data_IF_444359271447
#
_entry.id   IF_444359271447
#
_cell.length_a   1.000
_cell.length_b   1.000
_cell.length_c   1.000
_cell.angle_alpha   90.00
_cell.angle_beta   90.00
_cell.angle_gamma   90.00
#
_symmetry.space_group_name_H-M   'P 1'
#
loop_
_entity.id
_entity.type
_entity.pdbx_description
1 polymer ?
#
# COMPACT_ATOMS: atom_id res chain seq x y z
N UNK A 1 29.50 4.99 -20.02
CA UNK A 1 29.02 6.26 -19.07
C UNK A 1 30.05 6.68 -18.36
N UNK A 2 30.51 8.05 -17.84
CA UNK A 2 31.66 8.51 -17.28
C UNK A 2 31.69 8.62 -15.42
N UNK A 3 32.59 8.54 -15.48
CA UNK A 3 33.03 7.93 -13.97
C UNK A 3 32.46 9.02 -12.67
N UNK A 4 32.48 10.26 -12.90
CA UNK A 4 31.96 11.21 -12.36
C UNK A 4 30.11 10.99 -12.28
N UNK A 5 29.48 10.43 -13.31
CA UNK A 5 28.42 10.53 -13.60
C UNK A 5 28.04 9.23 -12.63
N UNK A 6 29.00 8.18 -13.20
CA UNK A 6 29.21 7.00 -11.53
C UNK A 6 29.16 7.02 -10.29
N UNK A 7 30.06 8.17 -9.90
CA UNK A 7 29.82 8.31 -8.56
C UNK A 7 28.81 9.12 -7.90
N UNK A 8 27.99 10.31 -8.77
CA UNK A 8 26.97 10.87 -9.03
C UNK A 8 25.71 9.89 -8.76
N UNK A 9 25.51 8.91 -9.24
CA UNK A 9 24.94 7.79 -8.98
C UNK A 9 24.80 6.83 -8.03
N UNK A 10 26.32 6.61 -7.56
CA UNK A 10 26.34 5.82 -5.86
C UNK A 10 26.37 6.62 -5.07
N UNK A 11 26.46 8.45 -4.77
CA UNK A 11 26.03 9.16 -4.04
C UNK A 11 24.55 9.81 -3.82
N UNK A 12 23.66 8.52 -4.27
CA UNK A 12 22.31 8.88 -4.17
C UNK A 12 21.70 8.99 -2.43
N UNK A 13 22.68 9.24 -1.76
CA UNK A 13 21.90 9.60 -0.03
C UNK A 13 20.65 10.41 -0.49
N UNK A 14 19.52 9.95 0.72
CA UNK A 14 18.56 10.63 0.65
C UNK A 14 18.91 11.55 1.52
N UNK A 15 19.59 11.23 2.66
CA UNK A 15 19.55 12.49 3.60
C UNK A 15 21.32 12.65 3.58
N UNK A 16 21.73 13.62 4.01
CA UNK A 16 23.13 14.08 3.81
C UNK A 16 23.34 14.60 5.35
N UNK A 17 22.46 15.24 6.05
CA UNK A 17 22.72 15.84 7.31
C UNK A 17 21.33 15.29 8.17
N UNK A 18 21.38 15.03 9.30
CA UNK A 18 20.24 14.66 10.65
C UNK A 18 19.06 15.76 10.25
N UNK A 19 19.54 17.00 10.00
CA UNK A 19 18.40 18.24 9.84
C UNK A 19 17.01 17.85 8.60
N UNK A 20 17.43 17.28 7.62
CA UNK A 20 17.46 17.01 6.59
C UNK A 20 16.02 15.62 6.51
N UNK A 21 16.26 14.68 7.89
CA UNK A 21 15.75 13.85 8.30
C UNK A 21 14.34 13.98 8.14
N UNK A 22 13.78 14.66 8.87
CA UNK A 22 11.87 15.35 9.26
C UNK A 22 11.46 15.28 8.23
N UNK A 23 11.97 16.20 7.14
CA UNK A 23 11.38 16.63 6.02
C UNK A 23 11.18 15.69 4.82
N UNK A 24 12.28 15.07 4.81
CA UNK A 24 11.94 13.95 3.46
C UNK A 24 11.59 12.18 4.16
N UNK A 25 11.17 12.12 5.37
CA UNK A 25 9.88 11.41 6.14
C UNK A 25 8.92 11.93 5.93
N UNK A 26 8.65 13.34 5.97
CA UNK A 26 7.18 13.37 5.69
C UNK A 26 7.18 13.48 4.37
N UNK A 27 8.05 13.35 3.33
CA UNK A 27 8.13 13.90 2.29
C UNK A 27 8.17 11.88 1.56
N UNK A 28 8.97 11.21 1.52
CA UNK A 28 9.29 10.19 1.03
C UNK A 28 8.25 9.01 1.95
N UNK A 29 8.19 8.96 3.44
CA UNK A 29 7.19 8.02 4.00
C UNK A 29 5.85 8.66 4.58
N UNK A 30 5.71 9.74 4.94
CA UNK A 30 3.99 10.01 5.46
C UNK A 30 3.14 10.03 4.15
N UNK A 31 3.54 11.09 3.48
CA UNK A 31 2.75 11.90 2.58
C UNK A 31 2.61 10.88 1.52
N UNK A 32 3.25 9.98 0.68
CA UNK A 32 2.74 9.05 -0.15
C UNK A 32 1.79 7.95 0.17
N UNK A 33 2.46 7.55 1.59
CA UNK A 33 1.93 6.42 1.78
C UNK A 33 0.20 6.94 2.15
N UNK A 34 0.04 8.00 3.31
CA UNK A 34 -1.07 8.57 3.04
C UNK A 34 -2.06 8.99 1.84
N UNK A 35 -1.41 9.18 0.71
CA UNK A 35 -1.76 10.27 -0.43
C UNK A 35 -2.46 8.61 -1.40
N UNK A 36 -1.97 7.71 -1.16
CA UNK A 36 -2.23 6.39 -1.70
C UNK A 36 -3.21 5.67 -1.18
N UNK A 37 -2.68 5.53 -0.22
CA UNK A 37 -3.68 4.61 0.62
C UNK A 37 -5.29 4.80 0.69
N UNK A 38 -5.07 6.41 0.82
CA UNK A 38 -6.54 7.00 0.70
C UNK A 38 -7.54 7.14 -0.62
N UNK A 39 -6.54 7.13 -1.82
CA UNK A 39 -6.82 7.00 -2.91
C UNK A 39 -6.94 5.61 -3.16
N UNK A 40 -5.61 4.58 -3.29
CA UNK A 40 -5.96 3.14 -4.03
C UNK A 40 -7.11 2.26 -3.00
N UNK A 41 -7.05 2.96 -1.27
CA UNK A 41 -8.13 1.79 -0.67
C UNK A 41 -9.79 2.64 0.00
N UNK A 42 -9.56 3.75 -0.05
CA UNK A 42 -10.48 4.68 0.30
C UNK A 42 -11.20 5.05 -0.72
N UNK A 43 -10.50 5.13 -2.31
CA UNK A 43 -11.48 5.33 -3.34
C UNK A 43 -11.65 4.07 -4.36
N UNK A 44 -10.73 3.66 -5.02
CA UNK A 44 -10.28 3.02 -5.86
C UNK A 44 -11.37 1.58 -5.49
N UNK A 45 -10.44 0.82 -4.24
CA UNK A 45 -10.81 -0.45 -3.78
C UNK A 45 -12.45 -0.52 -3.21
N UNK A 46 -12.80 0.63 -2.49
CA UNK A 46 -14.59 1.15 -2.07
C UNK A 46 -15.53 0.98 -3.34
N UNK A 47 -15.11 1.73 -4.77
CA UNK A 47 -15.76 1.78 -5.77
C UNK A 47 -15.78 0.62 -6.36
N UNK A 48 -14.45 -0.22 -6.65
CA UNK A 48 -14.82 -1.36 -7.22
C UNK A 48 -15.33 -2.85 -6.24
N UNK A 49 -15.66 -2.37 -4.63
CA UNK A 49 -16.45 -2.95 -4.15
C UNK A 49 -17.58 -3.03 -3.74
N UNK A 50 -18.04 -2.16 -4.28
CA UNK A 50 -19.78 -1.94 -4.50
C UNK A 50 -19.94 -2.22 -6.06
N UNK A 51 -19.35 -2.08 -7.10
CA UNK A 51 -19.65 -2.95 -8.60
C UNK A 51 -19.48 -4.50 -8.70
N UNK A 52 -18.29 -4.88 -8.32
CA UNK A 52 -17.32 -6.09 -8.75
C UNK A 52 -17.71 -7.12 -7.74
N UNK A 53 -17.80 -6.89 -6.54
CA UNK A 53 -17.82 -7.25 -5.10
C UNK A 53 -16.13 -7.52 -4.35
N UNK A 54 -15.95 -8.07 -3.49
CA UNK A 54 -15.05 -8.48 -2.79
C UNK A 54 -13.46 -8.86 -3.27
N UNK A 55 -13.87 -9.64 -4.32
CA UNK A 55 -12.83 -10.30 -4.81
C UNK A 55 -12.12 -9.46 -5.73
N UNK A 56 -12.55 -8.93 -6.69
CA UNK A 56 -12.61 -8.38 -8.09
C UNK A 56 -12.12 -6.85 -7.17
N UNK A 57 -12.53 -6.06 -6.04
CA UNK A 57 -12.25 -4.89 -5.68
C UNK A 57 -10.98 -4.97 -4.98
N UNK A 58 -10.54 -6.19 -4.48
CA UNK A 58 -8.90 -6.51 -3.76
C UNK A 58 -8.01 -6.80 -5.16
N UNK A 59 -8.16 -7.38 -6.02
CA UNK A 59 -7.51 -7.73 -7.32
C UNK A 59 -7.49 -6.25 -8.40
N UNK A 60 -8.03 -5.62 -8.65
CA UNK A 60 -8.23 -4.40 -9.47
C UNK A 60 -7.32 -3.55 -8.89
N UNK A 61 -8.07 -2.88 -7.05
CA UNK A 61 -7.54 -2.19 -6.53
C UNK A 61 -5.80 -2.41 -6.23
N UNK A 62 -5.42 -3.45 -6.35
CA UNK A 62 -4.11 -3.77 -5.98
C UNK A 62 -2.98 -4.10 -7.28
N UNK A 63 -4.07 -3.69 -8.86
CA UNK A 63 -3.27 -3.86 -9.59
C UNK A 63 -3.43 -2.80 -10.42
N UNK A 64 -3.99 -1.72 -10.40
CA UNK A 64 -4.14 -0.60 -10.60
C UNK A 64 -2.82 0.39 -9.87
N UNK A 65 -2.53 -0.15 -8.12
CA UNK A 65 -1.62 0.58 -7.33
C UNK A 65 -0.33 -0.23 -7.91
N UNK A 66 -0.05 -1.10 -8.36
CA UNK A 66 1.13 -1.60 -9.39
C UNK A 66 1.90 -0.93 -10.38
N UNK A 67 0.48 -1.06 -11.15
CA UNK A 67 0.73 -0.07 -12.44
C UNK A 67 1.03 1.13 -12.36
N UNK A 68 0.36 1.98 -11.33
CA UNK A 68 0.77 3.78 -11.10
C UNK A 68 1.82 4.03 -10.98
N UNK A 69 3.18 2.90 -10.88
CA UNK A 69 4.51 2.53 -10.20
C UNK A 69 5.42 2.40 -11.92
N UNK A 70 4.81 2.52 -12.64
CA UNK A 70 5.59 2.27 -14.18
C UNK A 70 6.71 2.07 -14.13
N UNK A 71 6.89 1.06 -13.15
CA UNK A 71 8.16 -0.18 -13.26
C UNK A 71 7.96 -1.59 -13.10
N UNK A 72 8.36 -2.35 -14.46
CA UNK A 72 8.01 -3.30 -14.63
C UNK A 72 8.64 -4.04 -13.59
N UNK A 73 9.58 -4.16 -13.16
CA UNK A 73 10.76 -4.63 -12.36
C UNK A 73 9.93 -4.84 -10.76
N UNK A 74 9.28 -4.10 -10.37
CA UNK A 74 8.28 -3.62 -9.09
C UNK A 74 6.90 -3.91 -9.21
N UNK A 75 6.42 -4.37 -10.48
CA UNK A 75 5.30 -4.90 -10.17
C UNK A 75 4.90 -5.72 -9.81
N UNK A 76 5.54 -7.22 -9.65
CA UNK A 76 5.10 -8.13 -9.33
C UNK A 76 4.59 -8.16 -7.44
N UNK A 77 6.53 -7.92 -6.89
CA UNK A 77 6.11 -7.07 -5.48
C UNK A 77 5.17 -6.28 -5.74
N UNK A 78 4.84 -5.11 -5.63
CA UNK A 78 3.45 -4.13 -5.81
C UNK A 78 2.49 -4.43 -5.37
N UNK A 79 2.36 -5.72 -6.82
CA UNK A 79 1.18 -6.16 -6.92
C UNK A 79 0.65 -6.98 -5.49
N UNK A 80 1.75 -7.25 -4.98
CA UNK A 80 1.10 -8.97 -3.90
C UNK A 80 1.32 -7.62 -2.13
N UNK A 81 1.70 -6.46 -2.60
CA UNK A 81 1.71 -5.90 -1.54
C UNK A 81 0.70 -5.08 -1.45
N UNK A 82 0.20 -4.71 -2.65
CA UNK A 82 -1.24 -4.28 -3.25
C UNK A 82 -2.28 -5.00 -2.71
N UNK A 83 -2.31 -6.20 -2.41
CA UNK A 83 -3.08 -7.51 -2.05
C UNK A 83 -3.45 -7.45 -0.81
N UNK A 84 -2.09 -7.27 -0.28
CA UNK A 84 -2.02 -7.41 1.25
C UNK A 84 -2.32 -5.92 2.16
N UNK A 85 -2.17 -5.10 1.55
CA UNK A 85 -3.20 -4.02 2.07
C UNK A 85 -4.24 -3.30 2.10
N UNK A 86 -4.93 -3.76 0.56
CA UNK A 86 -6.70 -4.26 0.39
C UNK A 86 -7.19 -5.08 1.39
N UNK A 87 -5.99 -6.53 1.31
CA UNK A 87 -6.67 -7.51 2.85
C UNK A 87 -6.81 -7.00 3.72
N UNK A 88 -5.76 -6.06 4.58
CA UNK A 88 -6.08 -5.24 5.75
C UNK A 88 -7.23 -4.51 5.66
N UNK A 89 -7.45 -3.34 4.86
CA UNK A 89 -8.89 -2.46 4.76
C UNK A 89 -10.12 -3.50 4.86
N UNK A 90 -10.09 -4.90 3.95
CA UNK A 90 -11.28 -5.27 3.96
C UNK A 90 -11.60 -6.47 5.46
N UNK A 91 -10.49 -6.65 5.80
CA UNK A 91 -10.56 -7.13 7.06
C UNK A 91 -10.95 -6.55 8.48
N UNK A 92 -10.24 -5.13 8.56
CA UNK A 92 -10.22 -4.44 9.66
C UNK A 92 -11.49 -3.27 9.11
N UNK A 93 -11.66 -3.41 8.18
CA UNK A 93 -12.81 -2.13 7.84
C UNK A 93 -12.44 -0.81 8.10
N UNK A 94 -10.39 -0.54 7.66
CA UNK A 94 -10.33 0.51 8.45
C UNK A 94 -8.90 0.79 7.65
N UNK A 95 -8.44 2.31 7.68
CA UNK A 95 -7.52 2.24 6.24
C UNK A 95 -6.31 2.39 7.38
N UNK A 96 -6.44 2.53 8.59
CA UNK A 96 -5.28 2.98 9.11
C UNK A 96 -4.20 1.87 9.27
N UNK A 97 -4.50 0.27 9.75
CA UNK A 97 -3.94 -0.51 9.42
C UNK A 97 -2.81 -0.12 8.07
N UNK A 98 -3.37 -0.43 6.85
CA UNK A 98 -3.04 -0.30 5.69
C UNK A 98 -1.52 0.92 5.81
N UNK A 99 -2.43 1.98 5.91
CA UNK A 99 -1.37 3.15 6.00
C UNK A 99 -0.20 3.16 6.85
N UNK A 100 -0.02 2.64 8.01
CA UNK A 100 0.22 2.40 8.91
C UNK A 100 1.67 1.17 8.54
N UNK A 101 1.05 0.15 7.81
CA UNK A 101 2.10 -0.78 6.99
C UNK A 101 3.05 -0.35 5.99
N UNK A 102 1.92 0.46 4.91
CA UNK A 102 2.39 1.26 3.75
C UNK A 102 3.52 1.77 4.01
N UNK A 103 3.76 3.16 5.70
CA UNK A 103 4.48 3.55 6.42
C UNK A 103 5.62 3.08 6.73
N UNK A 104 5.53 2.08 7.33
CA UNK A 104 6.44 1.39 7.49
C UNK A 104 7.53 0.65 6.80
N UNK A 105 6.84 0.16 5.27
CA UNK A 105 7.58 -0.08 3.98
C UNK A 105 8.21 0.59 3.77
N UNK A 106 7.38 2.03 3.56
CA UNK A 106 8.39 3.15 2.85
C UNK A 106 9.45 3.50 3.68
N UNK A 107 9.58 3.80 4.84
CA UNK A 107 10.33 3.72 5.50
C UNK A 107 11.30 2.79 6.04
N UNK A 108 11.61 1.91 5.80
CA UNK A 108 12.07 0.70 5.60
C UNK A 108 13.35 0.35 4.35
N UNK A 109 12.23 1.14 3.50
CA UNK A 109 12.90 1.44 1.97
C UNK A 109 14.19 2.51 1.99
N UNK A 110 13.42 3.89 2.82
CA UNK A 110 14.51 5.39 2.89
C UNK A 110 15.24 4.84 3.69
N UNK A 111 15.37 3.83 4.42
CA UNK A 111 16.40 3.56 5.89
C UNK A 111 17.41 2.74 4.99
N UNK A 112 16.73 1.60 4.28
CA UNK A 112 17.79 0.77 3.84
C UNK A 112 18.95 1.41 2.81
N UNK A 113 18.32 2.49 1.95
CA UNK A 113 18.83 3.89 1.25
C UNK A 113 19.74 3.92 1.73
N UNK A 114 19.63 4.93 3.15
CA UNK A 114 20.81 5.51 3.48
C UNK A 114 21.75 4.69 4.23
N UNK A 115 21.46 3.46 4.56
CA UNK A 115 22.14 2.68 5.43
C UNK A 115 23.46 2.21 4.55
N UNK A 116 22.81 1.58 3.35
CA UNK A 116 23.58 1.22 2.28
C UNK A 116 25.11 2.25 1.69
N UNK A 117 24.12 3.58 1.65
CA UNK A 117 25.02 4.84 1.12
C UNK A 117 25.89 5.25 2.49
N UNK A 118 25.94 4.97 3.39
CA UNK A 118 26.20 5.71 4.59
C UNK A 118 27.29 4.59 5.49
N UNK A 119 26.91 3.42 5.69
CA UNK A 119 27.42 2.23 6.27
C UNK A 119 28.12 1.20 5.23
N UNK A 120 28.23 1.09 3.67
CA UNK A 120 28.64 0.49 2.88
C UNK A 120 28.20 -1.43 3.31
N UNK A 121 26.67 -1.35 3.52
CA UNK A 121 26.16 -2.31 3.75
C UNK A 121 25.43 -2.78 2.58
N UNK A 122 25.59 -3.80 1.43
CA UNK A 122 25.08 -4.11 0.32
C UNK A 122 24.55 -5.04 0.04
N UNK A 123 23.50 -5.88 1.20
CA UNK A 123 22.98 -6.61 1.08
C UNK A 123 21.19 -6.20 1.18
N UNK A 124 21.16 -4.97 1.28
CA UNK A 124 20.17 -4.41 1.33
C UNK A 124 19.68 -3.41 -0.18
N UNK A 125 20.42 -3.46 -1.25
CA UNK A 125 20.44 -2.79 -2.16
C UNK A 125 19.33 -3.50 -3.59
N UNK A 126 18.92 -2.50 -4.06
CA UNK A 126 17.35 -3.12 -5.27
C UNK A 126 18.06 -3.85 -6.34
N UNK A 127 19.09 -4.02 -6.53
CA UNK A 127 19.90 -4.67 -7.75
C UNK A 127 20.01 -6.01 -7.42
N UNK A 128 20.62 -6.35 -5.97
CA UNK A 128 20.13 -7.55 -5.46
C UNK A 128 19.56 -8.48 -4.59
N UNK A 129 19.35 -9.62 -5.06
CA UNK A 129 18.21 -10.47 -4.65
C UNK A 129 17.70 -10.46 -3.25
N UNK A 130 17.18 -9.74 -2.73
CA UNK A 130 16.91 -9.99 -1.22
C UNK A 130 16.97 -11.10 -0.92
N UNK A 131 18.31 -10.90 0.36
CA UNK A 131 17.94 -12.00 0.61
C UNK A 131 17.26 -13.43 1.10
N UNK A 132 17.55 -14.21 0.92
CA UNK A 132 16.44 -15.56 0.52
C UNK A 132 15.85 -15.42 1.94
N UNK A 133 16.35 -15.71 2.80
CA UNK A 133 16.24 -15.44 4.15
C UNK A 133 15.18 -14.07 4.72
N UNK A 134 15.20 -12.52 3.88
CA UNK A 134 14.41 -11.91 4.43
C UNK A 134 13.06 -11.82 3.43
N UNK A 135 13.72 -12.67 2.14
CA UNK A 135 11.99 -12.61 1.65
C UNK A 135 10.86 -13.76 2.26
N UNK A 136 11.96 -15.40 2.38
CA UNK A 136 11.19 -15.92 3.31
C UNK A 136 10.52 -15.00 4.23
N UNK A 137 11.29 -14.10 5.32
CA UNK A 137 10.71 -13.77 6.71
C UNK A 137 9.41 -13.26 6.52
N UNK A 138 9.52 -11.68 5.08
CA UNK A 138 8.47 -10.87 5.01
C UNK A 138 7.32 -12.12 4.41
N UNK A 139 7.58 -13.26 3.45
CA UNK A 139 6.71 -14.15 3.07
C UNK A 139 6.13 -14.74 4.40
N UNK A 140 6.15 -15.31 5.81
CA UNK A 140 6.20 -15.20 6.57
C UNK A 140 5.46 -14.60 7.44
N UNK A 141 5.37 -13.43 6.98
CA UNK A 141 5.02 -12.33 7.92
C UNK A 141 4.00 -11.90 7.44
N UNK A 142 3.96 -12.12 6.02
CA UNK A 142 2.71 -11.39 5.70
C UNK A 142 1.44 -12.54 5.76
N UNK A 143 1.96 -14.20 5.88
CA UNK A 143 1.25 -15.22 5.85
C UNK A 143 0.48 -15.13 7.45
N UNK A 144 1.76 -14.75 8.17
CA UNK A 144 1.02 -14.92 9.97
C UNK A 144 0.27 -13.85 9.93
N UNK A 145 0.16 -12.18 9.09
CA UNK A 145 -0.11 -10.74 9.07
C UNK A 145 -1.85 -11.76 8.62
N UNK A 146 -1.65 -12.19 7.38
CA UNK A 146 -3.13 -12.72 7.03
C UNK A 146 -4.07 -13.61 8.08
N UNK A 147 -3.40 -14.82 8.78
CA UNK A 147 -3.39 -15.32 9.16
C UNK A 147 -4.44 -14.86 10.58
N UNK A 148 -3.45 -14.17 11.65
CA UNK A 148 -3.92 -12.98 12.35
C UNK A 148 -4.86 -12.20 12.35
N UNK A 149 -5.00 -11.75 10.73
CA UNK A 149 -6.25 -11.00 10.86
C UNK A 149 -7.28 -11.69 10.79
N UNK A 150 -7.22 -12.44 10.18
CA UNK A 150 -8.19 -13.58 10.12
C UNK A 150 -8.83 -14.08 11.00
N UNK A 151 -8.28 -14.12 12.24
CA UNK A 151 -9.07 -14.10 13.76
C UNK A 151 -9.59 -12.86 14.15
N UNK A 152 -9.23 -11.93 13.87
CA UNK A 152 -9.60 -10.80 14.28
C UNK A 152 -11.15 -10.36 13.57
N UNK A 153 -12.40 -9.92 14.71
CA UNK A 153 -13.48 -9.51 14.41
C UNK A 153 -14.08 -8.04 14.50
N UNK A 154 -14.46 -7.86 13.02
CA UNK A 154 -14.79 -6.20 12.65
C UNK A 154 -14.88 -5.38 13.88
N UNK A 155 -13.81 -4.44 13.57
CA UNK A 155 -13.68 -3.31 14.76
C UNK A 155 -14.25 -1.57 13.57
N UNK A 156 -15.22 -1.40 13.24
CA UNK A 156 -15.76 -0.50 12.83
C UNK A 156 -16.30 -0.31 11.63
N UNK A 157 -17.21 0.08 11.09
CA UNK A 157 -17.65 -0.11 9.53
C UNK A 157 -16.99 1.04 8.49
N UNK A 158 -16.42 0.69 7.78
CA UNK A 158 -16.54 1.07 6.61
C UNK A 158 -17.98 1.16 5.92
N UNK A 159 -18.69 2.19 6.07
CA UNK A 159 -20.11 2.70 5.19
C UNK A 159 -20.23 2.48 4.12
N UNK A 160 -19.59 0.81 3.45
CA UNK A 160 -19.91 -0.11 2.76
C UNK A 160 -21.31 -0.04 2.04
N UNK A 161 -21.82 0.96 1.09
CA UNK A 161 -23.11 1.43 0.80
C UNK A 161 -24.12 0.29 1.24
N UNK A 162 -24.52 0.53 2.74
CA UNK A 162 -25.91 -0.17 2.80
C UNK A 162 -26.91 0.34 1.83
N UNK A 163 -27.19 -0.59 0.72
CA UNK A 163 -28.37 -0.28 -0.14
C UNK A 163 -29.32 0.04 0.85
N UNK A 164 -29.50 1.41 0.39
CA UNK A 164 -30.30 2.10 1.32
C UNK A 164 -32.01 1.36 0.80
N UNK A 165 -32.11 0.16 0.79
CA UNK A 165 -33.87 -0.73 0.78
C UNK A 165 -34.55 0.25 2.34
N UNK A 166 -34.44 1.62 1.86
CA UNK A 166 -35.59 1.97 2.25
C UNK A 166 -36.90 2.46 1.55
N UNK A 167 -37.70 1.12 1.65
CA UNK A 167 -39.15 1.58 1.15
C UNK A 167 -39.28 2.73 0.43
N UNK A 168 -39.47 2.76 -1.17
CA UNK A 168 -40.19 3.52 -1.37
C UNK A 168 -41.41 2.97 -1.35
N UNK A 169 -42.49 3.52 -0.75
CA UNK A 169 -44.15 3.30 -0.55
C UNK A 169 -43.85 3.30 -2.20
N UNK A 170 -44.77 2.17 -2.87
CA UNK A 170 -45.28 1.45 -4.41
C UNK A 170 -46.42 3.28 -4.10
N UNK A 171 -46.10 4.02 -4.92
CA UNK A 171 -46.92 5.01 -5.62
C UNK A 171 -47.76 4.85 -6.38
N UNK A 172 -48.72 4.30 -6.29
CA UNK A 172 -50.18 4.35 -6.95
C UNK A 172 -50.13 5.15 -7.57
N UNK A 173 -50.28 4.88 -9.08
CA UNK A 173 -50.64 5.99 -10.22
C UNK A 173 -52.04 6.44 -9.82
N UNK A 174 -51.92 7.72 -9.59
CA UNK A 174 -53.42 8.73 -9.60
C UNK A 174 -54.48 8.15 -10.53
N UNK A 175 -55.31 8.18 -9.73
CA UNK A 175 -56.76 7.57 -10.20
C UNK A 175 -57.01 8.94 -11.02
N UNK A 176 -57.11 9.53 -11.89
CA UNK A 176 -58.24 10.39 -13.05
C UNK A 176 -59.44 10.00 -13.00
N UNK A 177 -60.18 10.69 -12.04
CA UNK A 177 -61.48 10.29 -12.27
C UNK A 177 -62.08 11.53 -13.38
#
# INVERSE_FOLDING_TARGET
MPLSFQKNLLELQIFNEITEVPGGLTALVLVPAFCEELFFRGFVLSGLYTHYGPRWALFGSALLFAASHFNPWQFIPLFIFGLFLGALVYWTHSIYPALFAHAINNLASVAGINLRTHWGIEELGPTQHLPIAMTLCAALALLAGLFLLSRQVAIMPLSIGKKTSAELPSADPPIFN
#
